data_IF_228354907166
#
_entry.id   IF_228354907166
#
_cell.length_a   1.000
_cell.length_b   1.000
_cell.length_c   1.000
_cell.angle_alpha   90.00
_cell.angle_beta   90.00
_cell.angle_gamma   90.00
#
_symmetry.space_group_name_H-M   'P 1'
#
loop_
_entity.id
_entity.type
_entity.pdbx_description
1 polymer ?
#
# COMPACT_ATOMS: atom_id res chain seq x y z
N UNK A 1 8.70 9.87 -6.22
CA UNK A 1 8.11 9.68 -5.35
C UNK A 1 7.21 8.51 -6.16
N UNK A 2 6.87 7.15 -5.64
CA UNK A 2 5.89 5.91 -5.75
C UNK A 2 4.11 6.40 -5.94
N UNK A 3 3.59 6.46 -7.02
CA UNK A 3 2.36 6.81 -7.01
C UNK A 3 1.28 5.39 -6.58
N UNK A 4 0.48 5.48 -5.28
CA UNK A 4 -0.16 4.55 -5.30
C UNK A 4 -1.74 4.46 -5.36
N UNK A 5 -2.27 3.63 -6.31
CA UNK A 5 -4.12 4.02 -6.10
C UNK A 5 -4.31 4.86 -6.74
N UNK A 6 -5.78 5.38 -6.51
CA UNK A 6 -6.13 6.52 -8.13
C UNK A 6 -5.39 7.77 -8.20
N UNK A 7 -5.76 7.44 -10.17
CA UNK A 7 -4.97 8.61 -10.88
C UNK A 7 -4.92 9.93 -10.18
N UNK A 8 -5.41 10.60 -9.02
CA UNK A 8 -6.01 11.66 -8.54
C UNK A 8 -5.31 11.90 -7.18
N UNK A 9 -4.28 10.88 -6.66
CA UNK A 9 -3.71 11.06 -5.45
C UNK A 9 -3.91 10.85 -4.43
N UNK A 10 -5.48 10.33 -4.12
CA UNK A 10 -6.22 10.20 -3.26
C UNK A 10 -6.54 9.21 -2.55
N UNK A 11 -7.09 9.14 -0.97
CA UNK A 11 -6.71 7.44 -0.22
C UNK A 11 -7.40 6.26 -1.18
N UNK A 12 -6.79 4.89 -1.02
CA UNK A 12 -7.52 3.77 -1.80
C UNK A 12 -8.88 3.61 -0.03
N UNK A 13 -9.90 3.20 -0.43
CA UNK A 13 -10.74 2.83 0.41
C UNK A 13 -10.23 1.21 0.39
N UNK A 14 -10.44 0.39 1.74
CA UNK A 14 -10.13 -0.63 2.17
C UNK A 14 -11.14 -1.20 2.78
N UNK A 15 -11.60 -2.31 2.69
CA UNK A 15 -12.57 -3.07 3.82
C UNK A 15 -11.93 -3.70 5.12
N UNK A 16 -12.30 -3.81 6.13
CA UNK A 16 -11.90 -4.54 7.13
C UNK A 16 -11.62 -6.23 7.19
N UNK A 17 -10.58 -6.26 7.37
CA UNK A 17 -10.60 -7.99 7.60
C UNK A 17 -9.89 -8.24 5.77
N UNK A 18 -10.17 -7.81 4.95
CA UNK A 18 -10.24 -8.28 3.46
C UNK A 18 -8.84 -7.94 2.99
N UNK A 19 -8.64 -8.67 2.10
CA UNK A 19 -7.56 -8.55 1.14
C UNK A 19 -7.82 -6.96 0.05
N UNK A 20 -6.94 -6.16 0.07
CA UNK A 20 -7.02 -5.01 -1.00
C UNK A 20 -5.59 -5.17 -1.86
N UNK A 21 -5.86 -5.01 -3.25
CA UNK A 21 -4.44 -4.98 -4.26
C UNK A 21 -4.74 -3.73 -4.93
N UNK A 22 -3.15 -2.93 -4.23
CA UNK A 22 -3.35 -1.56 -4.85
C UNK A 22 -2.16 -1.19 -5.50
N UNK A 23 -2.11 -0.96 -7.32
CA UNK A 23 -0.59 -1.21 -7.88
C UNK A 23 -0.24 0.37 -7.75
N UNK A 24 1.30 -0.39 -8.00
CA UNK A 24 2.18 1.35 -8.18
C UNK A 24 2.03 1.90 -9.97
N UNK A 25 1.68 2.99 -9.53
CA UNK A 25 1.20 3.46 -10.78
C UNK A 25 2.11 4.64 -11.52
N UNK A 26 2.90 5.37 -10.76
CA UNK A 26 3.74 6.82 -10.55
C UNK A 26 5.40 6.42 -11.08
N UNK A 27 5.73 5.04 -11.14
CA UNK A 27 7.17 4.81 -11.15
C UNK A 27 7.14 4.21 -12.95
N UNK A 28 7.37 4.69 -13.90
CA UNK A 28 7.38 4.27 -14.87
C UNK A 28 8.30 3.67 -15.81
N UNK A 29 9.63 4.40 -15.41
CA UNK A 29 10.97 4.10 -16.24
C UNK A 29 12.32 4.11 -14.70
N UNK A 30 12.31 2.88 -14.58
CA UNK A 30 13.27 2.36 -13.47
C UNK A 30 14.56 1.53 -13.92
N UNK A 31 15.81 2.03 -13.18
CA UNK A 31 17.15 1.52 -13.68
C UNK A 31 16.48 -0.32 -13.59
N UNK A 32 16.98 -0.87 -14.05
CA UNK A 32 17.10 -2.76 -14.23
C UNK A 32 17.45 -3.12 -13.12
N UNK A 33 16.80 -4.11 -11.98
CA UNK A 33 17.14 -4.31 -10.97
C UNK A 33 16.62 -3.83 -9.36
N UNK A 34 15.64 -2.27 -9.52
CA UNK A 34 15.19 -1.78 -8.74
C UNK A 34 14.22 -2.72 -7.76
N UNK A 35 13.97 -2.41 -6.87
CA UNK A 35 13.68 -3.60 -5.76
C UNK A 35 12.45 -2.49 -4.93
N UNK A 36 11.43 -2.90 -4.49
CA UNK A 36 10.38 -2.16 -3.47
C UNK A 36 10.72 -2.54 -2.27
N UNK A 37 10.52 -1.84 -0.97
CA UNK A 37 10.35 -2.08 0.21
C UNK A 37 9.11 -1.31 0.73
N UNK A 38 8.48 -1.61 1.27
CA UNK A 38 7.88 -1.33 3.05
C UNK A 38 8.80 -1.29 4.29
N UNK A 39 9.01 -0.12 4.92
CA UNK A 39 9.12 0.20 5.99
C UNK A 39 8.47 -0.81 7.47
N UNK A 40 8.53 -1.81 7.41
CA UNK A 40 8.35 -2.51 8.73
C UNK A 40 7.36 -1.83 9.52
N UNK A 41 9.05 -0.73 10.26
CA UNK A 41 8.86 0.20 11.69
C UNK A 41 7.24 1.60 11.00
N UNK A 42 7.63 1.16 10.12
CA UNK A 42 6.08 2.50 9.24
C UNK A 42 4.87 1.64 8.93
N UNK A 43 4.60 0.49 9.11
CA UNK A 43 3.49 -0.23 9.11
C UNK A 43 2.42 -0.03 10.43
N UNK A 44 1.57 0.31 10.76
CA UNK A 44 0.73 0.30 11.43
C UNK A 44 0.26 -0.77 12.53
N UNK A 45 0.23 -0.45 13.84
CA UNK A 45 -0.20 -1.77 14.34
C UNK A 45 -0.88 -2.61 14.10
N UNK A 46 -1.17 -3.93 13.94
CA UNK A 46 -2.14 -4.62 13.75
C UNK A 46 -2.46 -4.36 12.14
N UNK A 47 -1.59 -3.92 10.91
CA UNK A 47 -2.43 -3.93 9.82
C UNK A 47 -1.25 -4.90 9.34
N UNK A 48 -1.68 -5.32 8.11
CA UNK A 48 -0.64 -6.40 7.48
C UNK A 48 -0.71 -5.68 6.19
N UNK A 49 0.54 -5.19 5.38
CA UNK A 49 0.64 -4.60 4.28
C UNK A 49 2.22 -5.12 3.83
N UNK A 50 2.19 -5.50 2.84
CA UNK A 50 3.64 -6.22 1.96
C UNK A 50 3.74 -5.37 0.40
N UNK A 51 4.67 -5.40 -0.07
CA UNK A 51 5.26 -5.06 -1.12
C UNK A 51 5.41 -5.85 -2.32
N UNK A 52 5.22 -6.07 -3.46
CA UNK A 52 5.41 -6.65 -4.45
C UNK A 52 7.13 -6.10 -4.49
N UNK A 53 8.06 -6.41 -4.25
CA UNK A 53 9.52 -6.02 -4.39
C UNK A 53 10.15 -5.73 -6.06
N UNK A 54 9.06 -6.21 -7.08
CA UNK A 54 9.81 -5.92 -8.43
C UNK A 54 8.51 -5.44 -8.79
N UNK A 55 7.72 -5.44 -8.81
CA UNK A 55 6.57 -3.89 -9.38
C UNK A 55 5.85 -2.88 -8.29
N UNK A 56 6.53 -2.97 -7.26
CA UNK A 56 6.06 -2.10 -5.78
C UNK A 56 4.35 -1.98 -5.72
N UNK A 57 3.93 -3.22 -6.42
CA UNK A 57 2.62 -2.85 -6.13
C UNK A 57 2.33 -3.67 -4.58
N UNK A 58 1.18 -2.93 -3.54
CA UNK A 58 1.11 -2.94 -3.02
C UNK A 58 -0.36 -3.96 -2.56
N UNK A 59 -0.19 -5.07 -1.18
CA UNK A 59 -1.31 -5.61 -0.57
C UNK A 59 -1.70 -5.15 0.90
N UNK A 60 -2.50 -4.59 1.15
CA UNK A 60 -3.21 -3.88 2.16
C UNK A 60 -4.14 -5.03 2.95
N UNK A 61 -4.32 -5.40 4.11
CA UNK A 61 -5.24 -5.92 5.15
C UNK A 61 -5.63 -5.00 6.92
N UNK A 62 -6.16 -4.54 6.44
CA UNK A 62 -6.72 -3.96 7.46
C UNK A 62 -7.37 -5.13 9.27
N UNK A 63 -6.92 -4.57 10.21
CA UNK A 63 -7.62 -5.39 10.96
C UNK A 63 -9.36 -5.69 11.10
N UNK A 64 -9.46 -6.77 11.81
CA UNK A 64 -11.27 -6.84 11.46
C UNK A 64 -12.23 -5.84 12.23
N UNK A 65 -11.48 -5.28 13.19
CA UNK A 65 -12.58 -4.72 14.13
C UNK A 65 -12.29 -3.48 13.74
N UNK A 66 -11.97 -2.39 12.51
CA UNK A 66 -11.22 -1.35 12.72
C UNK A 66 -12.56 -0.27 12.29
N UNK A 67 -12.37 0.38 12.88
CA UNK A 67 -13.75 1.59 12.94
C UNK A 67 -13.86 1.98 11.05
N UNK A 68 -15.20 1.93 10.31
CA UNK A 68 -15.49 2.34 9.13
C UNK A 68 -14.61 3.87 9.35
N UNK A 69 -14.13 4.94 8.34
CA UNK A 69 -13.22 5.95 8.42
C UNK A 69 -12.15 6.33 8.90
N UNK A 70 -11.51 5.04 9.32
CA UNK A 70 -10.64 5.12 10.03
C UNK A 70 -9.48 5.26 9.16
N UNK A 71 -8.77 6.23 8.51
CA UNK A 71 -6.88 6.54 7.95
C UNK A 71 -6.16 6.11 8.64
N UNK A 72 -4.95 5.98 7.85
CA UNK A 72 -3.95 5.47 8.05
C UNK A 72 -3.00 6.28 6.84
N UNK A 73 -1.50 6.11 6.98
CA UNK A 73 -0.65 6.64 6.18
C UNK A 73 0.14 5.61 6.55
N UNK A 74 0.82 4.85 4.83
CA UNK A 74 1.71 3.94 4.71
C UNK A 74 3.10 4.48 4.03
N UNK A 75 4.04 3.90 4.17
CA UNK A 75 5.33 5.71 4.21
C UNK A 75 5.58 4.82 2.60
#
# INVERSE_FOLDING_TARGET
>A
TPGYGSKDNGSTPVKPGTSTHIPQIGDKELPPGTEFEVPSDKVPTDWTVTVDPKTGDLTVIPPKDVKPGTMVDIP
#
